data_IF_843770406518
#
_entry.id   IF_843770406518
#
_cell.length_a   1.000
_cell.length_b   1.000
_cell.length_c   1.000
_cell.angle_alpha   90.00
_cell.angle_beta   90.00
_cell.angle_gamma   90.00
#
_symmetry.space_group_name_H-M   'P 1'
#
loop_
_entity.id
_entity.type
_entity.pdbx_description
1 polymer ?
#
# COMPACT_ATOMS: atom_id res chain seq x y z
N UNK A 1 -15.82 3.58 3.48
CA UNK A 1 -16.59 4.20 2.42
C UNK A 1 -15.68 2.91 1.24
N UNK A 2 -16.38 2.78 0.09
CA UNK A 2 -15.62 2.34 -1.20
C UNK A 2 -15.50 2.72 -2.38
N UNK A 3 -14.37 2.80 -2.85
CA UNK A 3 -14.58 3.15 -4.50
C UNK A 3 -13.87 2.22 -4.92
N UNK A 4 -14.16 2.41 -6.31
CA UNK A 4 -13.43 1.78 -7.28
C UNK A 4 -11.84 2.16 -8.25
N UNK A 5 -10.89 1.91 -8.41
CA UNK A 5 -9.77 2.45 -8.47
C UNK A 5 -10.19 2.34 -10.13
N UNK A 6 -10.11 3.59 -11.08
CA UNK A 6 -10.11 3.66 -12.02
C UNK A 6 -9.54 2.70 -13.29
N UNK A 7 -8.58 1.99 -13.00
CA UNK A 7 -7.80 1.00 -13.55
C UNK A 7 -8.06 -0.39 -14.24
N UNK A 8 -9.34 -0.77 -13.35
CA UNK A 8 -10.15 -2.06 -13.09
C UNK A 8 -10.99 -1.95 -12.05
N UNK A 9 -12.38 -2.54 -12.89
CA UNK A 9 -13.95 -3.15 -11.59
C UNK A 9 -13.19 -3.72 -10.59
N UNK A 10 -11.86 -4.58 -10.75
CA UNK A 10 -11.77 -5.48 -10.05
C UNK A 10 -10.38 -5.13 -8.63
N UNK A 11 -10.16 -4.18 -8.93
CA UNK A 11 -9.78 -3.25 -7.42
C UNK A 11 -10.47 -1.91 -7.05
N UNK A 12 -10.92 -2.64 -5.36
CA UNK A 12 -11.59 -1.12 -4.52
C UNK A 12 -10.97 -1.00 -3.21
N UNK A 13 -11.62 0.41 -2.80
CA UNK A 13 -10.64 0.90 -2.16
C UNK A 13 -11.76 0.96 -0.81
N UNK A 14 -11.43 0.30 0.11
CA UNK A 14 -12.31 0.53 1.33
C UNK A 14 -11.35 0.85 2.74
N UNK A 15 -12.01 1.79 3.38
CA UNK A 15 -12.14 2.22 5.17
C UNK A 15 -11.58 3.49 5.05
N UNK A 16 -11.23 3.89 6.08
CA UNK A 16 -10.77 5.99 6.46
C UNK A 16 -9.55 5.60 7.06
N UNK A 17 -8.92 5.33 8.36
CA UNK A 17 -7.89 5.64 8.74
C UNK A 17 -7.06 4.24 8.07
N UNK A 18 -7.61 2.91 7.76
CA UNK A 18 -7.16 1.68 7.17
C UNK A 18 -7.32 1.64 5.88
N UNK A 19 -7.21 2.68 5.03
CA UNK A 19 -7.19 2.46 3.74
C UNK A 19 -6.92 1.33 3.02
N UNK A 20 -7.72 0.42 2.63
CA UNK A 20 -7.63 -0.89 2.16
C UNK A 20 -7.69 -1.27 0.72
N UNK A 21 -6.52 -1.70 0.00
CA UNK A 21 -6.58 -2.08 -1.73
C UNK A 21 -7.16 -3.58 -1.38
N UNK A 22 -8.80 -3.93 -1.95
CA UNK A 22 -8.86 -5.24 -2.50
C UNK A 22 -8.83 -5.34 -4.09
N UNK A 23 -8.14 -6.15 -4.28
CA UNK A 23 -8.06 -6.55 -5.49
C UNK A 23 -8.59 -7.99 -5.51
N UNK A 24 -9.69 -8.35 -6.51
CA UNK A 24 -10.04 -10.04 -6.57
C UNK A 24 -11.15 -9.95 -5.40
N UNK A 25 -11.18 -10.53 -4.73
CA UNK A 25 -11.63 -11.27 -3.60
C UNK A 25 -10.35 -11.28 -2.12
N UNK A 26 -8.88 -10.97 -2.45
CA UNK A 26 -8.47 -10.63 -1.18
C UNK A 26 -7.89 -9.27 -0.95
N UNK A 27 -7.55 -9.14 0.39
CA UNK A 27 -6.94 -7.60 0.70
C UNK A 27 -5.68 -7.43 0.40
N UNK A 28 -4.86 -6.76 -0.37
CA UNK A 28 -3.39 -7.24 -0.78
C UNK A 28 -2.73 -6.06 -0.10
N UNK A 29 -3.42 -4.48 0.47
CA UNK A 29 -2.57 -3.67 0.94
C UNK A 29 -2.95 -2.68 1.88
N UNK A 30 -2.71 -2.13 2.70
CA UNK A 30 -3.36 -1.24 3.43
C UNK A 30 -2.49 -0.43 3.86
N UNK A 31 -2.92 1.03 4.21
CA UNK A 31 -1.98 1.95 4.69
C UNK A 31 -3.04 2.56 6.02
N UNK A 32 -2.16 2.97 6.98
CA UNK A 32 -2.59 3.42 8.30
C UNK A 32 -2.16 5.22 7.95
N UNK A 33 -3.28 5.39 7.68
CA UNK A 33 -3.13 7.29 7.71
C UNK A 33 -2.86 7.95 8.93
N UNK A 34 -2.79 7.45 10.04
CA UNK A 34 -2.50 7.95 11.67
C UNK A 34 -0.81 7.70 11.49
N UNK A 35 -0.89 6.98 11.02
CA UNK A 35 0.91 6.07 11.33
C UNK A 35 1.60 6.52 10.20
N UNK A 36 1.16 6.52 9.09
CA UNK A 36 1.95 6.82 7.95
C UNK A 36 2.49 5.37 7.16
N UNK A 37 2.12 4.20 7.40
CA UNK A 37 2.28 2.94 7.30
C UNK A 37 1.72 2.43 6.42
N UNK A 38 2.81 1.20 5.80
CA UNK A 38 2.17 0.54 4.86
C UNK A 38 2.43 -1.03 5.35
N UNK A 39 1.25 -2.09 4.81
CA UNK A 39 1.32 -3.38 5.32
C UNK A 39 0.45 -3.74 4.28
N UNK A 40 1.63 -5.00 3.66
CA UNK A 40 0.90 -6.12 2.87
C UNK A 40 0.43 -7.37 3.19
N UNK A 41 -1.13 -7.54 1.72
CA UNK A 41 -1.93 -8.84 2.67
C UNK A 41 -0.61 -9.80 1.88
N UNK A 42 -1.38 -11.32 2.11
CA UNK A 42 -0.13 -12.12 1.55
C UNK A 42 -0.36 -12.66 0.16
N UNK A 43 -1.10 -11.74 -0.73
CA UNK A 43 -1.53 -12.08 -2.44
C UNK A 43 -1.24 -11.01 -3.26
N UNK A 44 -0.36 -9.97 -2.33
CA UNK A 44 -0.08 -8.38 -2.94
C UNK A 44 0.54 -9.07 -4.13
N UNK A 45 1.50 -10.02 -4.45
CA UNK A 45 2.57 -10.59 -5.25
C UNK A 45 2.04 -11.97 -6.17
N UNK A 46 0.65 -11.98 -6.06
CA UNK A 46 -0.39 -12.99 -7.14
C UNK A 46 0.06 -13.15 -8.23
N UNK A 47 -0.62 -11.97 -9.03
CA UNK A 47 -0.28 -11.52 -10.68
C UNK A 47 0.56 -10.06 -11.00
N UNK A 48 1.18 -10.12 -11.79
CA UNK A 48 1.18 -8.80 -12.33
C UNK A 48 -0.15 -7.98 -12.16
N UNK A 49 -1.17 -8.24 -12.58
CA UNK A 49 -2.24 -7.25 -12.38
C UNK A 49 -2.54 -6.99 -11.13
N UNK A 50 -2.48 -7.53 -10.03
CA UNK A 50 -2.52 -7.67 -8.78
C UNK A 50 -1.51 -6.46 -8.11
N UNK A 51 0.01 -7.19 -8.74
CA UNK A 51 0.96 -5.78 -8.62
C UNK A 51 0.69 -4.68 -9.19
N UNK A 52 0.15 -4.41 -10.31
CA UNK A 52 -0.09 -3.32 -11.09
C UNK A 52 -0.79 -2.12 -9.79
N UNK A 53 -2.52 -3.32 -9.36
CA UNK A 53 -3.08 -2.60 -8.65
C UNK A 53 -2.53 -2.26 -7.07
N UNK A 54 -1.53 -2.79 -6.50
CA UNK A 54 -0.46 -2.71 -5.18
C UNK A 54 -0.10 -1.31 -5.81
N UNK A 55 0.73 -1.38 -6.97
CA UNK A 55 1.54 -0.28 -7.47
C UNK A 55 1.04 0.97 -7.63
N UNK A 56 -0.11 1.12 -8.16
CA UNK A 56 -0.91 2.12 -8.57
C UNK A 56 -1.64 2.87 -7.08
N UNK A 57 -2.01 2.00 -6.00
CA UNK A 57 -2.84 2.05 -4.57
C UNK A 57 -1.42 2.33 -3.85
N UNK A 58 -0.32 2.39 -3.83
CA UNK A 58 0.80 2.91 -2.98
C UNK A 58 1.30 4.53 -3.91
N UNK A 59 0.78 5.01 -5.24
CA UNK A 59 1.11 5.82 -5.63
C UNK A 59 0.02 6.97 -5.34
N UNK A 60 -1.37 6.38 -5.39
CA UNK A 60 -2.19 7.26 -5.13
C UNK A 60 -2.41 7.99 -3.54
N UNK A 61 -1.61 7.20 -2.58
CA UNK A 61 -1.48 7.71 -1.34
C UNK A 61 -0.56 7.99 -0.76
N UNK A 62 0.87 8.38 -1.72
CA UNK A 62 1.83 8.21 -1.42
C UNK A 62 1.93 9.45 -0.31
N UNK A 63 1.56 10.64 -0.60
CA UNK A 63 1.24 11.62 0.65
C UNK A 63 0.96 11.41 1.93
N UNK A 64 0.14 10.23 2.48
CA UNK A 64 0.07 9.71 3.33
C UNK A 64 1.02 8.88 4.24
N UNK A 65 2.21 8.72 3.43
CA UNK A 65 3.17 7.91 3.58
C UNK A 65 4.25 8.71 4.03
N UNK A 66 4.28 9.92 3.33
CA UNK A 66 5.60 10.91 3.44
C UNK A 66 5.15 12.13 4.64
N UNK A 67 6.05 12.71 5.42
CA UNK A 67 6.74 13.55 5.85
C UNK A 67 6.49 15.02 5.33
N UNK A 68 5.66 16.04 5.68
CA UNK A 68 6.27 17.48 5.10
C UNK A 68 6.54 18.21 5.74
N UNK A 69 7.56 19.14 5.68
CA UNK A 69 8.58 19.66 6.22
C UNK A 69 7.68 21.01 6.27
N UNK A 70 8.45 22.35 7.20
CA UNK A 70 7.93 23.72 7.08
C UNK A 70 8.68 24.29 5.75
N UNK A 71 9.45 23.65 5.00
CA UNK A 71 10.41 24.31 4.37
C UNK A 71 9.80 23.51 2.68
N UNK A 72 8.45 23.42 2.65
CA UNK A 72 7.49 23.08 1.48
C UNK A 72 8.53 21.87 0.93
N UNK A 73 9.52 21.10 1.33
CA UNK A 73 9.98 19.78 0.57
C UNK A 73 9.00 18.79 1.69
N UNK A 74 9.18 18.10 0.32
CA UNK A 74 8.40 16.80 0.46
C UNK A 74 9.31 15.40 0.94
N UNK A 75 9.84 15.45 2.17
CA UNK A 75 11.03 14.48 2.54
C UNK A 75 10.39 13.28 3.06
N UNK A 76 10.50 12.07 2.50
CA UNK A 76 10.16 10.81 2.34
C UNK A 76 11.55 10.52 3.96
N UNK A 77 10.64 9.65 5.01
CA UNK A 77 11.64 9.28 5.85
C UNK A 77 12.24 8.21 5.45
N UNK A 78 13.76 7.79 6.10
CA UNK A 78 14.11 6.76 5.91
C UNK A 78 13.47 5.59 5.89
N UNK A 79 12.82 5.33 6.73
CA UNK A 79 11.95 4.11 6.60
C UNK A 79 10.64 4.23 5.27
N UNK A 80 10.73 5.37 4.58
CA UNK A 80 9.86 5.17 3.20
C UNK A 80 10.84 5.69 2.14
N UNK A 81 12.01 5.78 2.08
CA UNK A 81 12.60 6.74 1.28
C UNK A 81 12.25 5.05 -0.21
N UNK A 82 12.24 4.16 0.32
CA UNK A 82 12.07 2.98 -0.75
C UNK A 82 11.23 3.09 -1.79
N UNK A 83 9.82 4.08 -1.28
CA UNK A 83 8.71 4.04 -1.99
C UNK A 83 9.21 4.80 -3.44
N UNK A 84 10.23 5.91 -3.75
CA UNK A 84 10.66 6.50 -4.82
C UNK A 84 11.71 5.78 -5.47
N UNK A 85 12.39 5.19 -4.75
CA UNK A 85 13.15 3.65 -5.57
C UNK A 85 12.48 2.82 -6.15
N UNK A 86 11.08 2.44 -5.57
CA UNK A 86 10.19 1.12 -6.60
C UNK A 86 9.73 2.12 -7.13
N UNK A 87 8.97 2.75 -7.57
CA UNK A 87 8.62 3.60 -8.76
C UNK A 87 9.26 3.97 -9.74
N UNK A 88 10.52 3.92 -9.36
CA UNK A 88 11.49 4.66 -10.70
C UNK A 88 12.47 3.13 -10.59
N UNK A 89 12.16 2.12 -10.59
CA UNK A 89 12.91 1.03 -10.62
C UNK A 89 12.35 -0.05 -11.99
N UNK A 90 13.28 -0.54 -12.65
CA UNK A 90 12.67 -1.35 -13.84
C UNK A 90 12.02 -2.22 -13.73
N UNK A 91 12.13 -2.94 -12.61
CA UNK A 91 11.29 -4.01 -11.95
C UNK A 91 10.66 -4.03 -10.16
N UNK A 92 9.70 -2.90 -10.23
CA UNK A 92 9.24 -2.56 -8.67
C UNK A 92 8.83 -3.75 -8.31
N UNK A 93 8.20 -4.72 -9.02
CA UNK A 93 7.81 -5.77 -8.04
C UNK A 93 8.85 -6.92 -7.27
N UNK A 94 9.51 -6.97 -8.36
CA UNK A 94 11.06 -7.70 -7.45
C UNK A 94 11.81 -6.83 -6.47
N UNK A 95 11.73 -5.20 -6.81
CA UNK A 95 12.13 -4.41 -5.86
C UNK A 95 11.06 -4.56 -4.27
N UNK A 96 10.01 -4.46 -4.79
CA UNK A 96 9.02 -5.08 -3.53
C UNK A 96 9.49 -6.01 -2.52
N UNK A 97 9.78 -6.94 -3.65
CA UNK A 97 10.14 -8.41 -3.13
C UNK A 97 10.92 -8.75 -2.03
N UNK A 98 12.16 -7.94 -2.41
CA UNK A 98 13.43 -7.84 -1.34
C UNK A 98 13.04 -6.84 -0.15
N UNK A 99 12.17 -5.84 -0.62
CA UNK A 99 11.37 -5.14 1.08
C UNK A 99 10.77 -5.64 2.13
N UNK A 100 10.24 -6.32 1.34
CA UNK A 100 9.21 -8.03 2.05
C UNK A 100 9.83 -9.06 2.66
N UNK A 101 11.16 -9.62 2.23
CA UNK A 101 12.35 -10.30 2.36
C UNK A 101 12.60 -10.00 3.29
N UNK A 102 13.59 -8.81 3.15
CA UNK A 102 14.26 -7.93 4.50
C UNK A 102 13.50 -7.60 5.70
N UNK A 103 12.19 -8.20 5.35
CA UNK A 103 11.41 -7.05 6.79
C UNK A 103 11.27 -5.67 7.05
N UNK A 104 11.29 -4.78 5.81
CA UNK A 104 11.29 -3.30 5.71
C UNK A 104 9.69 -3.57 5.50
N UNK A 105 8.92 -4.34 5.15
CA UNK A 105 7.67 -4.20 4.74
C UNK A 105 6.60 -5.21 5.44
N UNK A 106 6.15 -5.50 6.68
CA UNK A 106 5.47 -6.38 6.78
C UNK A 106 3.91 -6.59 5.75
N UNK A 107 4.38 -8.33 6.09
CA UNK A 107 2.89 -8.53 5.43
C UNK A 107 2.30 -9.23 6.35
N UNK A 108 0.94 -8.93 5.92
CA UNK A 108 -0.11 -9.60 7.32
C UNK A 108 -1.36 -10.28 6.91
N UNK A 109 -2.01 -11.42 7.57
CA UNK A 109 -3.22 -11.75 7.17
C UNK A 109 -4.20 -11.02 6.56
N UNK A 110 -4.86 -11.93 5.69
CA UNK A 110 -6.26 -10.97 5.18
C UNK A 110 -6.95 -10.66 6.21
N UNK A 111 -7.44 -11.59 7.13
CA UNK A 111 -8.19 -11.45 7.89
C UNK A 111 -7.86 -10.32 9.51
N UNK A 112 -6.63 -10.30 9.32
CA UNK A 112 -6.09 -9.04 10.29
C UNK A 112 -6.35 -7.73 9.45
N UNK A 113 -6.06 -7.57 8.33
CA UNK A 113 -6.21 -6.44 7.06
C UNK A 113 -7.55 -6.07 7.81
N UNK A 114 -8.61 -6.93 8.01
CA UNK A 114 -9.52 -6.61 7.67
C UNK A 114 -10.52 -6.33 8.71
N UNK A 115 -9.74 -7.20 10.40
CA UNK A 115 -10.09 -6.60 11.36
C UNK A 115 -9.75 -5.69 11.61
N UNK A 116 -8.62 -4.54 11.43
CA UNK A 116 -8.50 -3.01 11.10
C UNK A 116 -9.82 -2.54 10.84
N UNK A 117 -10.22 -2.84 9.64
CA UNK A 117 -11.07 -2.26 8.92
C UNK A 117 -12.57 -1.65 9.48
N UNK A 118 -12.77 -3.06 10.05
CA UNK A 118 -13.99 -3.59 10.67
C UNK A 118 -14.01 -2.61 12.69
N UNK A 119 -13.22 -2.83 12.65
CA UNK A 119 -12.75 -2.07 14.36
C UNK A 119 -12.72 -0.56 14.11
N UNK A 120 -12.15 0.04 13.08
CA UNK A 120 -12.47 1.25 12.76
C UNK A 120 -14.01 1.96 12.61
N UNK A 121 -15.09 1.01 12.70
CA UNK A 121 -16.94 1.40 12.32
C UNK A 121 -16.74 1.46 13.47
#
# INVERSE_FOLDING_TARGET
>A
MVRTIKQSNRATIIGHRYVTLRSYDAYVAQIDKDEGTLTLGPLWNYSQTTWQHVRKFIEDYLESLVEWTNDDECLYSAAHGWMVKMLHAKNGRAYMQTLVDNGVIPVESDWTLCDRITKEE
#
